data_IF_638985423260
#
_entry.id   IF_638985423260
#
_cell.length_a   1.000
_cell.length_b   1.000
_cell.length_c   1.000
_cell.angle_alpha   90.00
_cell.angle_beta   90.00
_cell.angle_gamma   90.00
#
_symmetry.space_group_name_H-M   'P 1'
#
loop_
_entity.id
_entity.type
_entity.pdbx_description
1 polymer ?
#
# COMPACT_ATOMS: atom_id res chain seq x y z
N UNK A 1 -3.51 5.74 -16.14
CA UNK A 1 -3.71 4.40 -15.95
C UNK A 1 -5.54 4.81 -15.15
N UNK A 2 -6.15 3.52 -15.65
CA UNK A 2 -7.43 3.79 -15.00
C UNK A 2 -7.74 2.10 -14.56
N UNK A 3 -8.49 2.12 -13.46
CA UNK A 3 -9.26 0.95 -12.54
C UNK A 3 -10.50 0.61 -12.63
N UNK A 4 -11.10 -0.57 -12.79
CA UNK A 4 -12.56 -0.85 -12.17
C UNK A 4 -12.66 -1.45 -11.64
N UNK A 5 -13.54 -2.02 -10.57
CA UNK A 5 -14.25 -2.43 -9.65
C UNK A 5 -14.41 -3.85 -10.13
N UNK A 6 -14.39 -4.94 -10.24
CA UNK A 6 -15.51 -6.09 -11.24
C UNK A 6 -16.10 -6.43 -10.18
N UNK A 7 -17.10 -7.15 -11.29
CA UNK A 7 -18.62 -7.83 -10.09
C UNK A 7 -18.00 -9.27 -9.90
N UNK A 8 -17.33 -9.81 -10.10
CA UNK A 8 -16.44 -11.34 -9.70
C UNK A 8 -16.78 -11.90 -8.70
N UNK A 9 -16.56 -11.02 -7.54
CA UNK A 9 -16.70 -11.38 -6.31
C UNK A 9 -17.66 -10.59 -5.37
N UNK A 10 -18.67 -11.54 -4.72
CA UNK A 10 -19.65 -10.55 -3.52
C UNK A 10 -18.92 -9.96 -2.43
N UNK A 11 -17.79 -11.48 -1.90
CA UNK A 11 -17.26 -10.39 -0.68
C UNK A 11 -15.66 -10.12 -0.48
N UNK A 12 -15.51 -10.23 -1.87
CA UNK A 12 -14.00 -9.49 -1.86
C UNK A 12 -14.12 -8.91 -2.95
N UNK A 13 -13.12 -7.36 -3.08
CA UNK A 13 -12.89 -6.54 -4.14
C UNK A 13 -12.21 -6.41 -4.90
N UNK A 14 -12.23 -6.66 -6.57
CA UNK A 14 -10.98 -7.05 -7.56
C UNK A 14 -11.05 -5.91 -8.40
N UNK A 15 -9.68 -4.95 -8.17
CA UNK A 15 -9.70 -4.21 -9.28
C UNK A 15 -8.80 -4.21 -10.10
N UNK A 16 -9.41 -4.04 -11.68
CA UNK A 16 -8.41 -4.56 -12.45
C UNK A 16 -7.90 -3.02 -12.76
N UNK A 17 -6.09 -2.88 -13.00
CA UNK A 17 -5.64 -1.42 -13.49
C UNK A 17 -5.00 -1.61 -14.77
N UNK A 18 -5.31 -0.82 -15.70
CA UNK A 18 -4.69 -0.64 -17.24
C UNK A 18 -4.65 0.61 -17.49
N UNK A 19 -3.31 1.20 -18.27
CA UNK A 19 -3.47 2.00 -19.13
C UNK A 19 -4.14 2.21 -20.50
N UNK A 20 -4.70 1.10 -20.69
CA UNK A 20 -6.14 0.68 -21.86
C UNK A 20 -7.45 0.98 -21.07
N UNK A 21 -8.45 1.52 -21.30
CA UNK A 21 -9.60 2.01 -20.77
C UNK A 21 -10.69 0.89 -21.26
N UNK A 22 -9.92 -0.31 -22.23
CA UNK A 22 -11.16 -1.10 -22.79
C UNK A 22 -10.46 -2.35 -21.84
N UNK A 23 -9.48 -2.55 -21.55
CA UNK A 23 -9.05 -4.06 -20.86
C UNK A 23 -10.30 -4.20 -19.03
N UNK A 24 -10.76 -2.88 -18.92
CA UNK A 24 -11.31 -2.88 -17.74
C UNK A 24 -12.65 -3.85 -17.64
N UNK A 25 -13.00 -4.12 -18.58
CA UNK A 25 -14.07 -4.80 -19.44
C UNK A 25 -13.80 -6.19 -19.76
N UNK A 26 -12.58 -6.43 -20.27
CA UNK A 26 -12.14 -7.90 -20.26
C UNK A 26 -11.66 -9.17 -19.65
N UNK A 27 -12.22 -10.06 -19.96
CA UNK A 27 -11.27 -11.16 -18.94
C UNK A 27 -10.08 -11.08 -19.59
N UNK A 28 -9.18 -11.91 -18.66
CA UNK A 28 -7.97 -12.19 -18.29
C UNK A 28 -7.13 -12.00 -19.89
N UNK A 29 -7.94 -13.23 -19.99
CA UNK A 29 -7.18 -13.61 -21.41
C UNK A 29 -6.88 -12.69 -22.57
N UNK A 30 -7.91 -11.88 -22.47
CA UNK A 30 -8.35 -11.04 -23.52
C UNK A 30 -7.77 -9.11 -23.73
N UNK A 31 -7.25 -8.95 -21.92
CA UNK A 31 -6.30 -8.16 -22.30
C UNK A 31 -5.59 -8.01 -22.25
N UNK A 32 -4.87 -6.37 -23.61
CA UNK A 32 -3.52 -6.35 -23.65
C UNK A 32 -2.66 -6.06 -22.90
N UNK A 33 -1.57 -5.77 -23.64
CA UNK A 33 -0.53 -5.43 -22.73
C UNK A 33 -0.34 -4.17 -21.73
N UNK A 34 -1.22 -3.40 -21.91
CA UNK A 34 -1.47 -2.52 -21.12
C UNK A 34 -2.11 -2.72 -19.72
N UNK A 35 -2.72 -3.50 -19.45
CA UNK A 35 -3.04 -4.35 -18.22
C UNK A 35 -1.82 -4.39 -17.65
N UNK A 36 -1.73 -3.93 -16.21
CA UNK A 36 -0.54 -3.78 -15.56
C UNK A 36 -0.26 -4.32 -14.17
N UNK A 37 -1.97 -4.98 -13.84
CA UNK A 37 -2.07 -5.32 -12.19
C UNK A 37 -3.31 -5.13 -11.52
N UNK A 38 -3.44 -6.09 -10.60
CA UNK A 38 -4.95 -6.15 -9.62
C UNK A 38 -4.49 -5.74 -8.53
N UNK A 39 -5.79 -5.02 -7.92
CA UNK A 39 -5.99 -4.99 -6.70
C UNK A 39 -6.98 -5.92 -6.10
N UNK A 40 -6.78 -6.72 -5.45
CA UNK A 40 -7.60 -7.92 -4.55
C UNK A 40 -7.41 -7.16 -3.01
N UNK A 41 -9.02 -7.35 -2.17
CA UNK A 41 -9.42 -7.17 -0.73
C UNK A 41 -9.68 -8.63 -0.28
N UNK A 42 -8.62 -8.75 0.55
CA UNK A 42 -9.78 -9.85 2.02
C UNK A 42 -11.08 -9.08 2.05
N UNK A 43 -11.38 -10.74 2.43
CA UNK A 43 -12.75 -10.88 2.59
C UNK A 43 -13.38 -9.83 3.80
N UNK A 44 -12.61 -9.50 4.99
CA UNK A 44 -13.00 -8.08 5.53
C UNK A 44 -12.83 -6.76 5.08
N UNK A 45 -12.54 -6.99 4.23
CA UNK A 45 -12.28 -5.47 3.34
C UNK A 45 -11.31 -4.74 4.20
N UNK A 46 -10.55 -5.13 5.06
CA UNK A 46 -9.21 -4.65 5.96
C UNK A 46 -8.35 -4.88 5.21
N UNK A 47 -7.84 -5.94 4.45
CA UNK A 47 -6.31 -5.98 3.98
C UNK A 47 -6.76 -5.82 2.06
N UNK A 48 -5.33 -5.46 1.61
CA UNK A 48 -6.05 -5.45 0.26
C UNK A 48 -4.24 -5.78 0.12
N UNK A 49 -4.18 -6.71 -1.30
CA UNK A 49 -2.65 -7.11 -1.79
C UNK A 49 -2.48 -6.39 -3.76
N UNK A 50 -1.48 -6.32 -4.21
CA UNK A 50 -1.44 -5.72 -4.71
C UNK A 50 -0.53 -6.71 -5.55
N UNK A 51 -1.11 -6.96 -7.22
CA UNK A 51 -0.52 -8.10 -7.73
C UNK A 51 -0.03 -7.24 -9.40
N UNK A 52 1.37 -7.17 -9.76
CA UNK A 52 1.03 -7.55 -11.43
C UNK A 52 0.40 -8.07 -12.70
N UNK A 53 1.13 -8.09 -13.18
CA UNK A 53 0.12 -8.71 -14.47
C UNK A 53 0.50 -10.68 -14.74
N UNK A 54 1.57 -11.19 -13.43
CA UNK A 54 1.45 -12.70 -13.80
C UNK A 54 0.47 -13.59 -13.30
N UNK A 55 0.79 -14.87 -13.53
CA UNK A 55 -0.14 -15.32 -13.01
C UNK A 55 -0.60 -16.14 -11.55
N UNK A 56 -1.73 -16.55 -11.64
CA UNK A 56 -2.45 -16.98 -9.58
C UNK A 56 -1.32 -18.26 -9.56
N UNK A 57 -0.68 -18.53 -8.33
CA UNK A 57 0.32 -19.94 -8.29
C UNK A 57 -0.75 -20.78 -8.22
N UNK A 58 -1.95 -20.35 -7.88
CA UNK A 58 -3.09 -21.61 -7.53
C UNK A 58 -3.44 -21.82 -8.86
N UNK A 59 -3.03 -21.50 -9.75
CA UNK A 59 -3.72 -21.96 -11.04
C UNK A 59 -3.26 -22.87 -12.17
N UNK A 60 -1.54 -22.73 -11.36
CA UNK A 60 -0.85 -24.33 -12.16
C UNK A 60 -1.29 -25.36 -11.72
N UNK A 61 -0.74 -26.30 -12.58
CA UNK A 61 -1.24 -27.68 -12.46
C UNK A 61 0.07 -28.17 -11.66
N UNK A 62 -0.28 -29.20 -10.69
CA UNK A 62 0.05 -29.90 -9.65
C UNK A 62 1.10 -30.22 -9.76
N UNK A 63 1.59 -30.97 -11.05
CA UNK A 63 2.79 -31.62 -11.56
C UNK A 63 4.02 -30.85 -12.27
N UNK A 64 3.38 -29.58 -12.30
CA UNK A 64 4.42 -28.85 -13.21
C UNK A 64 5.39 -28.59 -12.26
N UNK A 65 7.02 -28.45 -12.93
CA UNK A 65 8.29 -28.34 -12.11
C UNK A 65 8.30 -26.77 -12.47
N UNK A 66 8.62 -26.29 -11.14
CA UNK A 66 8.95 -25.06 -10.90
C UNK A 66 10.50 -24.60 -11.35
N UNK A 67 10.37 -23.54 -12.71
CA UNK A 67 11.79 -23.66 -12.91
C UNK A 67 11.93 -22.29 -13.02
N UNK A 68 12.62 -21.45 -13.66
CA UNK A 68 12.81 -19.99 -13.86
C UNK A 68 12.21 -19.15 -14.21
N UNK A 69 11.64 -20.06 -15.43
CA UNK A 69 10.63 -19.52 -16.38
C UNK A 69 9.45 -19.18 -15.87
N UNK A 70 9.10 -20.54 -15.73
CA UNK A 70 7.72 -20.62 -14.57
C UNK A 70 8.28 -19.15 -13.50
N UNK A 71 8.66 -19.71 -12.58
CA UNK A 71 8.50 -18.66 -11.25
C UNK A 71 8.82 -17.15 -11.84
N UNK A 72 8.79 -16.98 -13.13
CA UNK A 72 8.85 -15.21 -13.71
C UNK A 72 7.55 -15.35 -14.25
N UNK A 73 7.37 -16.28 -14.64
CA UNK A 73 5.35 -16.10 -15.38
C UNK A 73 4.53 -15.97 -13.79
N UNK A 74 5.47 -16.35 -12.55
CA UNK A 74 4.04 -16.10 -11.31
C UNK A 74 3.89 -14.47 -11.15
N UNK A 75 2.83 -14.30 -10.39
CA UNK A 75 2.53 -12.41 -10.20
C UNK A 75 3.40 -12.59 -8.66
N UNK A 76 3.77 -10.91 -9.01
CA UNK A 76 4.67 -10.68 -7.91
C UNK A 76 3.36 -9.98 -6.99
N UNK A 77 3.83 -9.59 -5.72
CA UNK A 77 3.30 -8.89 -4.88
C UNK A 77 3.64 -7.96 -4.87
N UNK A 78 2.92 -6.33 -5.23
CA UNK A 78 3.75 -5.06 -5.22
C UNK A 78 3.49 -4.51 -3.87
N UNK A 79 2.24 -4.73 -3.16
CA UNK A 79 2.06 -3.90 -2.12
C UNK A 79 0.64 -4.59 -1.36
N UNK A 80 1.14 -4.23 0.07
CA UNK A 80 -0.09 -5.07 1.21
C UNK A 80 -0.51 -3.50 1.49
N UNK A 81 -1.63 -3.34 1.64
CA UNK A 81 -2.30 -2.37 2.74
C UNK A 81 -3.51 -2.86 3.75
N UNK A 82 -3.02 -2.11 4.95
CA UNK A 82 -3.56 -2.88 5.75
C UNK A 82 -4.65 -1.84 6.69
N UNK A 83 -5.84 -2.01 7.20
CA UNK A 83 -6.98 -1.35 7.62
C UNK A 83 -7.10 -1.63 9.23
N UNK A 84 -6.69 -1.10 10.40
CA UNK A 84 -7.30 -1.32 11.63
C UNK A 84 -8.15 -0.37 12.34
N UNK A 85 -9.33 -1.37 12.25
CA UNK A 85 -10.17 -0.55 13.11
C UNK A 85 -10.83 -1.60 14.03
N UNK A 86 -10.09 -1.46 15.38
CA UNK A 86 -10.26 -2.32 16.38
C UNK A 86 -11.06 -1.09 17.43
N UNK A 87 -11.47 -1.99 18.34
CA UNK A 87 -11.97 -0.82 19.66
C UNK A 87 -11.08 -0.63 20.92
N UNK A 88 -10.11 -1.83 20.28
CA UNK A 88 -8.50 -1.47 21.00
C UNK A 88 -7.82 -0.55 20.66
N UNK A 89 -7.49 0.71 21.00
CA UNK A 89 -6.37 1.36 20.14
C UNK A 89 -5.15 0.84 19.96
N UNK A 90 -5.06 0.70 18.36
CA UNK A 90 -4.07 0.58 17.96
C UNK A 90 -3.52 1.69 16.74
N UNK A 91 -1.86 1.67 17.27
CA UNK A 91 -1.19 3.02 16.92
C UNK A 91 -1.38 3.66 15.82
N UNK A 92 -1.71 2.55 14.41
CA UNK A 92 -1.97 2.86 12.94
C UNK A 92 -3.10 2.74 13.13
N UNK A 93 -4.14 3.58 12.36
CA UNK A 93 -5.39 3.38 11.47
C UNK A 93 -5.02 2.51 9.97
N UNK A 94 -4.19 2.82 9.20
CA UNK A 94 -3.60 2.36 8.35
C UNK A 94 -2.41 2.02 8.11
N UNK A 95 -1.64 0.96 7.96
CA UNK A 95 -0.42 0.44 7.56
C UNK A 95 -0.22 -0.15 5.80
N UNK A 96 0.84 0.40 5.22
CA UNK A 96 1.06 -0.05 3.90
C UNK A 96 2.89 -0.81 3.79
N UNK A 97 2.75 -2.09 3.54
CA UNK A 97 4.11 -2.84 2.83
C UNK A 97 3.99 -2.61 1.58
N UNK A 98 5.67 -2.42 1.55
CA UNK A 98 5.66 -2.42 -0.13
C UNK A 98 7.56 -3.51 -0.15
N UNK A 99 7.57 -4.21 -1.36
CA UNK A 99 8.35 -4.78 -0.87
C UNK A 99 10.04 -3.89 -0.89
N UNK A 100 11.10 -4.17 -0.28
CA UNK A 100 12.57 -3.32 -0.14
C UNK A 100 12.71 -2.93 -1.81
N UNK A 101 13.54 -2.48 -1.92
CA UNK A 101 14.39 -1.41 -2.84
C UNK A 101 15.58 -2.24 -2.89
N UNK A 102 16.45 -2.65 -3.95
CA UNK A 102 17.37 -3.33 -4.09
C UNK A 102 18.57 -2.02 -4.11
N UNK A 103 19.93 -2.60 -3.86
CA UNK A 103 20.73 -2.14 -3.36
C UNK A 103 21.15 -0.73 -4.17
N UNK A 104 21.03 -1.57 -5.89
CA UNK A 104 20.79 -0.72 -7.32
C UNK A 104 20.07 0.49 -6.90
N UNK A 105 19.26 0.81 -6.22
CA UNK A 105 18.38 2.05 -6.12
C UNK A 105 17.47 2.05 -7.28
N UNK A 106 16.76 1.25 -8.25
CA UNK A 106 16.13 1.45 -9.15
C UNK A 106 15.21 0.28 -9.49
N UNK A 107 15.21 -0.94 -8.81
CA UNK A 107 14.16 -1.84 -8.53
C UNK A 107 13.91 -2.29 -7.46
N UNK A 108 12.64 -3.05 -7.47
CA UNK A 108 11.72 -3.78 -6.27
C UNK A 108 12.41 -5.17 -5.87
N UNK A 109 12.55 -5.31 -4.72
CA UNK A 109 12.85 -6.70 -4.74
C UNK A 109 11.53 -7.68 -5.30
N UNK A 110 11.96 -8.79 -5.81
CA UNK A 110 10.63 -9.09 -6.69
C UNK A 110 10.09 -10.14 -5.64
N UNK A 111 9.07 -10.07 -4.80
CA UNK A 111 8.45 -11.04 -4.56
C UNK A 111 7.05 -11.95 -5.01
N UNK A 112 7.50 -12.74 -5.03
CA UNK A 112 6.66 -14.11 -6.36
C UNK A 112 6.37 -15.02 -5.50
N UNK A 113 5.75 -14.89 -4.64
CA UNK A 113 4.96 -16.14 -3.76
C UNK A 113 4.12 -17.49 -4.50
N UNK A 114 4.99 -18.96 -3.88
CA UNK A 114 4.31 -19.88 -4.76
C UNK A 114 3.16 -20.26 -3.62
N UNK A 115 3.52 -19.93 -2.45
CA UNK A 115 2.41 -20.82 -1.64
C UNK A 115 1.82 -20.14 -0.47
N UNK A 116 0.99 -20.44 0.23
CA UNK A 116 0.53 -18.90 1.39
C UNK A 116 0.67 -18.96 2.02
N UNK A 117 1.81 -19.87 2.59
CA UNK A 117 3.20 -19.80 4.08
C UNK A 117 3.88 -18.33 3.55
N UNK A 118 4.18 -18.27 2.07
CA UNK A 118 5.46 -17.38 1.37
C UNK A 118 4.79 -16.48 1.07
N UNK A 119 3.39 -15.93 1.27
CA UNK A 119 2.76 -14.38 0.90
C UNK A 119 2.87 -13.33 1.95
N UNK A 120 3.15 -12.24 1.08
CA UNK A 120 3.82 -11.15 1.86
C UNK A 120 2.39 -10.66 3.10
N UNK A 121 1.40 -11.29 3.26
CA UNK A 121 0.62 -11.15 4.07
C UNK A 121 0.73 -12.09 5.55
N UNK A 122 1.84 -13.39 5.51
CA UNK A 122 2.45 -13.92 6.17
C UNK A 122 2.66 -13.46 7.77
N UNK A 123 4.45 -12.95 6.33
CA UNK A 123 5.50 -12.39 6.76
C UNK A 123 4.71 -11.29 7.54
N UNK A 124 4.76 -10.01 7.00
CA UNK A 124 3.69 -8.90 7.40
C UNK A 124 2.92 -9.30 8.95
N UNK A 125 2.02 -9.93 8.72
CA UNK A 125 1.38 -10.22 10.40
C UNK A 125 1.88 -10.86 11.25
N UNK A 126 3.41 -11.57 11.49
CA UNK A 126 4.16 -12.06 11.79
C UNK A 126 5.35 -10.41 12.48
N UNK A 127 5.69 -9.43 11.78
CA UNK A 127 6.41 -8.58 11.83
C UNK A 127 5.48 -7.25 12.58
N UNK A 128 4.44 -7.45 12.52
CA UNK A 128 3.40 -6.10 12.79
C UNK A 128 3.12 -6.76 14.29
N UNK A 129 2.77 -7.83 14.51
CA UNK A 129 1.97 -8.57 15.55
C UNK A 129 3.68 -8.81 16.74
N UNK A 130 4.77 -8.70 16.60
CA UNK A 130 6.24 -7.88 16.99
C UNK A 130 6.36 -6.44 17.33
N UNK A 131 5.90 -5.51 16.55
CA UNK A 131 6.16 -4.46 16.43
C UNK A 131 7.28 -3.98 15.68
N UNK A 132 7.97 -4.86 14.82
CA UNK A 132 9.06 -4.62 14.30
C UNK A 132 9.09 -3.78 13.17
N UNK A 133 8.13 -3.18 12.38
CA UNK A 133 8.38 -2.69 11.47
C UNK A 133 9.11 -2.37 10.73
N UNK A 134 10.21 -2.18 9.81
CA UNK A 134 11.61 -1.66 9.41
C UNK A 134 12.49 -2.08 10.78
N UNK A 135 12.20 -2.98 10.89
CA UNK A 135 13.58 -3.84 11.77
C UNK A 135 13.54 -5.10 11.41
N UNK A 136 12.28 -5.91 12.01
CA UNK A 136 12.48 -7.18 10.72
C UNK A 136 12.44 -7.40 9.96
N UNK A 137 13.28 -8.02 9.21
CA UNK A 137 13.09 -8.60 7.69
C UNK A 137 12.99 -6.92 6.54
N UNK A 138 13.64 -6.30 7.64
CA UNK A 138 13.83 -4.68 6.25
C UNK A 138 14.58 -5.10 5.08
N UNK A 139 15.42 -6.09 5.17
CA UNK A 139 15.89 -6.51 3.55
C UNK A 139 15.36 -6.90 2.58
N UNK A 140 13.81 -7.43 3.37
CA UNK A 140 12.73 -7.76 2.18
C UNK A 140 11.57 -6.55 2.14
N UNK A 141 10.91 -5.85 3.11
CA UNK A 141 9.86 -5.14 3.40
C UNK A 141 10.54 -3.66 3.83
N UNK A 142 9.45 -3.25 3.06
CA UNK A 142 9.62 -1.35 3.63
C UNK A 142 8.04 -1.37 4.26
N UNK A 143 8.17 -0.77 5.32
CA UNK A 143 6.68 -0.45 6.10
C UNK A 143 6.49 0.80 6.17
N UNK A 144 5.30 1.68 5.93
CA UNK A 144 4.63 2.91 5.51
C UNK A 144 3.30 3.10 6.47
N UNK A 145 3.11 4.12 7.18
CA UNK A 145 1.38 4.13 7.92
C UNK A 145 1.65 5.61 7.39
N UNK A 146 -0.04 5.99 7.17
CA UNK A 146 -1.06 6.28 7.32
C UNK A 146 -0.73 7.56 8.51
N UNK A 147 -0.33 8.91 8.56
CA UNK A 147 -0.38 9.62 10.27
C UNK A 147 -1.02 10.44 10.19
N UNK A 148 -1.57 10.82 11.85
CA UNK A 148 -2.38 11.21 12.04
C UNK A 148 -2.66 12.90 11.73
N UNK A 149 -3.54 13.28 10.85
CA UNK A 149 -3.18 14.77 10.19
C UNK A 149 -4.22 15.41 10.83
N UNK A 150 -3.95 17.04 11.89
CA UNK A 150 -4.81 17.80 12.65
C UNK A 150 -5.33 18.79 12.31
N UNK A 151 -6.41 18.75 11.87
CA UNK A 151 -6.81 20.15 11.15
C UNK A 151 -6.65 21.39 11.69
N UNK A 152 -6.11 22.72 11.22
CA UNK A 152 -6.14 23.68 12.15
C UNK A 152 -7.69 24.37 13.07
N UNK A 153 -7.52 24.42 14.49
CA UNK A 153 -8.92 24.46 14.58
C UNK A 153 -9.76 26.14 14.50
N UNK A 154 -8.92 26.76 13.94
CA UNK A 154 -9.52 28.19 13.67
C UNK A 154 -9.84 28.06 12.32
N UNK A 155 -9.61 27.43 11.33
CA UNK A 155 -10.06 27.79 10.19
C UNK A 155 -10.53 26.44 9.62
N UNK A 156 -10.65 25.66 10.18
CA UNK A 156 -10.69 23.98 9.43
C UNK A 156 -9.98 23.66 8.47
N UNK A 157 -8.79 24.70 7.78
CA UNK A 157 -8.17 24.26 6.48
C UNK A 157 -7.54 22.88 6.64
N UNK A 158 -7.16 22.53 5.67
CA UNK A 158 -6.07 21.38 6.07
C UNK A 158 -4.88 22.06 5.36
N UNK A 159 -4.39 22.72 5.96
CA UNK A 159 -2.79 23.34 6.11
C UNK A 159 -1.52 22.47 5.82
N UNK A 160 -1.86 21.12 6.51
CA UNK A 160 -0.44 20.20 5.68
C UNK A 160 -0.71 19.89 4.83
N UNK A 161 -1.67 19.71 3.82
CA UNK A 161 -1.93 19.39 2.46
C UNK A 161 -1.15 20.27 1.37
N UNK A 162 -1.09 21.40 1.99
CA UNK A 162 0.11 22.59 1.09
C UNK A 162 -1.17 22.55 -0.14
N UNK A 163 -2.39 23.01 0.39
CA UNK A 163 -3.40 23.28 -0.92
C UNK A 163 -3.94 21.94 -1.88
N UNK A 164 -3.07 21.10 -1.58
CA UNK A 164 -3.21 19.32 -2.13
C UNK A 164 -4.93 18.99 -1.87
N UNK A 165 -4.86 19.57 -0.84
CA UNK A 165 -6.57 19.06 -0.31
C UNK A 165 -6.94 20.23 0.06
N UNK A 166 -8.40 20.68 -0.66
CA UNK A 166 -9.18 21.57 -0.63
C UNK A 166 -10.78 21.80 0.12
N UNK A 167 -10.86 20.39 0.33
CA UNK A 167 -12.26 19.86 0.57
C UNK A 167 -12.34 18.60 1.72
N UNK A 168 -12.76 18.76 2.87
CA UNK A 168 -12.68 18.06 4.08
C UNK A 168 -13.22 16.65 3.15
N UNK A 169 -12.60 15.66 3.44
CA UNK A 169 -12.42 14.41 3.51
C UNK A 169 -12.28 12.86 4.60
N UNK A 170 -12.85 11.85 4.53
CA UNK A 170 -12.19 10.56 5.20
C UNK A 170 -10.80 10.09 4.99
N UNK A 171 -11.05 10.42 2.92
CA UNK A 171 -10.02 9.49 2.57
C UNK A 171 -8.94 10.76 2.17
N UNK A 172 -8.78 11.76 2.86
CA UNK A 172 -7.68 12.59 2.85
C UNK A 172 -6.67 11.80 3.69
N UNK A 173 -5.51 11.68 3.35
CA UNK A 173 -4.26 10.87 3.80
C UNK A 173 -3.12 11.73 3.46
N UNK A 174 -2.09 11.46 4.17
CA UNK A 174 -0.42 11.17 4.10
C UNK A 174 0.32 9.78 4.70
N UNK A 175 0.98 9.60 3.83
CA UNK A 175 1.63 8.33 3.75
C UNK A 175 3.19 8.48 4.11
N UNK A 176 4.11 7.82 5.05
CA UNK A 176 4.94 8.13 5.95
C UNK A 176 5.93 7.23 6.62
N UNK A 177 6.97 7.30 6.47
CA UNK A 177 8.05 6.12 6.89
C UNK A 177 7.58 5.57 8.51
N UNK A 178 7.63 4.17 8.31
CA UNK A 178 7.18 3.51 9.70
C UNK A 178 8.30 3.59 10.75
N UNK A 179 7.88 3.55 12.12
CA UNK A 179 9.03 3.54 13.25
C UNK A 179 8.38 2.44 13.41
N UNK A 180 9.56 1.28 14.16
CA UNK A 180 8.83 0.08 15.16
C UNK A 180 7.62 0.51 16.05
N UNK A 181 6.46 -0.01 16.33
CA UNK A 181 5.87 -0.18 17.31
C UNK A 181 6.19 -0.68 18.72
N UNK A 182 7.38 -1.62 19.14
CA UNK A 182 7.66 -1.84 19.90
C UNK A 182 8.55 -1.01 20.70
N UNK A 183 8.99 -0.58 21.55
CA UNK A 183 9.76 0.08 22.24
C UNK A 183 11.09 -0.24 22.51
N UNK A 184 11.44 -0.67 22.63
CA UNK A 184 12.85 -1.45 22.47
C UNK A 184 13.62 -0.94 21.29
N UNK A 185 13.18 -2.05 19.62
CA UNK A 185 13.40 -1.54 18.47
C UNK A 185 13.74 -0.21 18.05
N UNK A 186 12.22 0.78 18.69
CA UNK A 186 12.46 2.21 17.93
C UNK A 186 13.12 2.90 18.79
N UNK A 187 13.47 2.58 20.03
CA UNK A 187 14.93 2.81 20.31
C UNK A 187 16.19 3.07 19.64
N UNK A 188 16.67 1.48 19.18
CA UNK A 188 17.72 1.50 18.57
C UNK A 188 17.15 1.86 16.89
N UNK A 189 16.16 1.89 16.62
CA UNK A 189 16.01 2.37 15.45
C UNK A 189 16.40 3.65 14.64
N UNK A 190 16.04 4.24 15.92
CA UNK A 190 15.92 6.27 16.10
C UNK A 190 17.39 6.37 16.37
N UNK A 191 18.23 5.45 16.79
CA UNK A 191 20.02 5.72 17.11
C UNK A 191 20.64 5.32 15.60
N UNK A 192 20.10 4.27 14.61
CA UNK A 192 20.79 4.17 13.19
C UNK A 192 20.09 4.89 12.21
N UNK A 193 18.62 5.28 12.13
CA UNK A 193 18.09 5.88 11.02
C UNK A 193 17.71 7.37 11.34
N UNK A 194 18.54 8.09 12.08
CA UNK A 194 18.06 9.34 12.71
C UNK A 194 17.02 10.21 11.50
N UNK A 195 17.53 9.77 10.00
CA UNK A 195 16.90 11.22 9.10
C UNK A 195 15.18 10.36 8.45
N UNK A 196 15.28 9.33 9.22
CA UNK A 196 13.56 8.69 9.13
C UNK A 196 12.71 8.59 10.58
N UNK A 197 13.09 9.82 11.60
CA UNK A 197 12.77 10.09 12.63
C UNK A 197 12.18 11.58 12.39
N UNK A 198 10.77 11.34 12.57
CA UNK A 198 10.00 13.02 12.53
C UNK A 198 8.83 12.84 13.74
N UNK A 199 8.74 14.73 13.94
CA UNK A 199 7.69 14.38 15.52
C UNK A 199 6.44 14.24 14.79
N UNK A 200 5.99 13.41 15.04
CA UNK A 200 4.42 13.14 14.85
C UNK A 200 3.28 13.91 15.93
N UNK A 201 4.26 14.54 16.58
CA UNK A 201 3.51 14.74 18.42
C UNK A 201 3.10 16.30 18.09
N UNK A 202 1.56 16.51 17.34
CA UNK A 202 1.40 17.75 17.39
C UNK A 202 1.56 19.05 16.24
N UNK A 203 2.42 18.80 14.95
CA UNK A 203 2.55 19.85 14.03
C UNK A 203 1.43 19.54 13.16
N UNK A 204 1.25 20.82 12.93
CA UNK A 204 0.34 21.00 11.61
C UNK A 204 0.67 20.76 10.35
N UNK A 205 2.00 20.50 10.23
CA UNK A 205 2.34 19.78 9.08
C UNK A 205 4.16 19.71 9.07
N UNK A 206 4.46 18.07 8.75
CA UNK A 206 5.71 17.17 7.98
C UNK A 206 6.33 18.23 6.92
N UNK A 207 8.05 18.40 7.29
CA UNK A 207 8.29 18.55 5.52
C UNK A 207 8.19 17.56 4.79
N UNK A 208 7.73 18.06 3.68
CA UNK A 208 7.29 17.19 2.27
C UNK A 208 8.45 15.84 2.04
N UNK A 209 9.40 16.00 2.04
CA UNK A 209 10.51 15.11 2.43
C UNK A 209 10.11 13.76 3.34
N UNK A 210 9.02 14.16 4.14
CA UNK A 210 8.61 12.97 4.69
C UNK A 210 7.38 12.60 4.15
N UNK A 211 6.71 12.84 3.20
CA UNK A 211 5.50 12.92 3.08
C UNK A 211 5.59 12.09 1.79
N UNK A 212 5.58 11.17 1.72
CA UNK A 212 5.63 9.63 0.12
C UNK A 212 4.42 9.61 0.00
N UNK A 213 3.54 9.33 0.20
CA UNK A 213 2.22 9.58 -0.48
C UNK A 213 0.80 10.25 0.15
N UNK A 214 0.62 11.21 -0.79
CA UNK A 214 -0.26 12.15 -0.15
C UNK A 214 -1.75 11.72 -0.81
N UNK A 215 -2.56 12.15 -0.72
CA UNK A 215 -4.16 11.93 -0.90
C UNK A 215 -5.22 13.21 -0.92
N UNK A 216 -5.17 14.02 -1.61
CA UNK A 216 -6.60 14.98 -1.29
C UNK A 216 -7.41 15.14 -1.62
N UNK A 217 -8.72 15.36 -1.54
CA UNK A 217 -9.70 16.09 -2.36
C UNK A 217 -10.02 17.23 -2.77
N UNK A 218 -10.27 17.69 -3.71
CA UNK A 218 -10.29 19.11 -4.43
C UNK A 218 -11.32 19.20 -5.23
N UNK A 219 -12.50 18.22 -5.43
CA UNK A 219 -13.85 18.39 -5.75
C UNK A 219 -14.74 17.41 -5.47
N UNK A 220 -16.01 17.19 -5.92
CA UNK A 220 -16.78 16.27 -5.75
C UNK A 220 -16.16 14.83 -5.84
N UNK A 221 -15.95 14.47 -6.99
CA UNK A 221 -15.31 13.42 -7.39
C UNK A 221 -13.44 13.46 -8.02
N UNK A 222 -12.85 14.68 -7.41
CA UNK A 222 -11.63 15.05 -7.92
C UNK A 222 -11.01 14.98 -6.96
N UNK A 223 -9.72 14.32 -6.57
CA UNK A 223 -8.14 14.12 -5.77
C UNK A 223 -7.19 14.06 -6.39
N UNK A 224 -5.91 15.08 -5.21
CA UNK A 224 -5.14 14.97 -6.37
C UNK A 224 -4.11 13.54 -5.34
N UNK A 225 -2.86 13.39 -6.16
CA UNK A 225 -2.70 12.48 -5.63
C UNK A 225 -0.88 12.34 -5.75
N UNK A 226 -0.43 12.94 -5.05
CA UNK A 226 1.01 13.21 -5.10
C UNK A 226 1.95 12.20 -4.41
N UNK A 227 2.84 11.49 -4.88
CA UNK A 227 3.97 10.44 -4.35
C UNK A 227 5.12 10.72 -4.85
N UNK A 228 6.06 9.91 -3.80
CA UNK A 228 6.93 10.17 -4.34
C UNK A 228 8.38 8.97 -4.02
N UNK A 229 9.47 8.68 -4.32
CA UNK A 229 9.83 7.88 -3.86
C UNK A 229 10.19 6.87 -2.45
N UNK A 230 10.03 5.80 -2.27
CA UNK A 230 9.92 4.72 -2.77
C UNK A 230 9.27 3.97 -3.74
N UNK A 231 7.90 4.81 -3.37
CA UNK A 231 6.63 4.29 -3.99
C UNK A 231 6.58 4.49 -5.91
N UNK A 232 6.16 3.52 -6.26
CA UNK A 232 5.56 3.63 -7.85
C UNK A 232 4.45 4.11 -8.13
N UNK A 233 4.02 4.90 -9.04
CA UNK A 233 2.24 5.26 -9.78
C UNK A 233 1.49 4.20 -9.54
N UNK A 234 2.05 3.03 -9.94
CA UNK A 234 1.24 1.86 -9.80
C UNK A 234 0.70 1.30 -8.47
N UNK A 235 1.59 1.24 -7.37
CA UNK A 235 1.36 1.24 -6.18
C UNK A 235 0.61 2.08 -5.41
N UNK A 236 1.15 3.33 -5.12
CA UNK A 236 0.87 4.87 -5.33
C UNK A 236 -1.11 4.85 -5.58
N UNK A 237 -1.26 4.43 -6.92
CA UNK A 237 -2.28 4.55 -7.26
C UNK A 237 -3.53 3.60 -6.49
N UNK A 238 -2.63 2.63 -6.37
CA UNK A 238 -3.98 1.04 -5.87
C UNK A 238 -3.92 1.21 -4.14
N UNK A 239 -3.15 2.05 -3.59
CA UNK A 239 -3.04 2.16 -1.91
C UNK A 239 -4.65 3.61 -2.05
N UNK A 240 -4.29 4.35 -3.23
CA UNK A 240 -5.50 5.12 -3.25
C UNK A 240 -6.60 4.82 -3.17
N UNK A 241 -6.78 3.77 -4.04
CA UNK A 241 -7.80 3.28 -4.60
C UNK A 241 -8.72 2.32 -3.35
N UNK A 242 -7.59 1.46 -2.26
CA UNK A 242 -7.92 0.86 -1.41
C UNK A 242 -9.00 1.78 -0.74
N UNK A 243 -8.42 2.97 -0.48
CA UNK A 243 -9.02 4.34 0.72
C UNK A 243 -10.73 4.30 0.02
N UNK A 244 -10.92 3.90 -1.05
CA UNK A 244 -12.37 4.13 -1.50
C UNK A 244 -12.66 3.23 -0.93
N UNK A 245 -12.47 1.68 -1.48
CA UNK A 245 -13.08 0.53 -0.84
C UNK A 245 -13.11 0.00 0.29
N UNK A 246 -12.01 0.66 1.07
CA UNK A 246 -12.34 -0.17 2.57
C UNK A 246 -13.74 0.70 2.94
N UNK A 247 -14.38 -0.40 4.08
CA UNK A 247 -15.57 -0.08 5.13
C UNK A 247 -14.94 1.04 5.92
N UNK A 248 -14.90 2.20 5.64
CA UNK A 248 -14.54 3.47 6.50
C UNK A 248 -15.85 3.29 7.60
N UNK A 249 -16.16 2.81 9.42
CA UNK A 249 -17.17 2.74 9.83
C UNK A 249 -16.69 4.09 10.83
#
# INVERSE_FOLDING_TARGET
MYARKRATSRITSHYVISMNKDDLFLSRMMRSHQYIGKLRSSTSMMEYSLYDQGDNPEDLDSDCEIDDEVRQSIRAELAMIRYHYSKKPYPRKMEVVIPAIQENGQSYLEWRPLSRDQMMEEHVRNIASAGGQNVMDANNFVFLHKRETKYDPLSSCIVDFRSRATCVSVKNFQLVHSEPTNEQMREQYRKTYPDFVYDDQGTVSLPQEYVLLQLGKVGKDCFNMDFQYPLSMLQAFAISLSRFDTKQR
#
